data_IF_006061519984
#
_entry.id   IF_006061519984
#
_cell.length_a   1.000
_cell.length_b   1.000
_cell.length_c   1.000
_cell.angle_alpha   90.00
_cell.angle_beta   90.00
_cell.angle_gamma   90.00
#
_symmetry.space_group_name_H-M   'P 1'
#
loop_
_entity.id
_entity.type
_entity.pdbx_description
1 polymer ?
#
# COMPACT_ATOMS: atom_id res chain seq x y z
N UNK A 1 31.20 -3.71 38.05
CA UNK A 1 30.75 -3.83 37.16
C UNK A 1 29.86 -4.05 36.77
N UNK A 2 28.58 -3.70 36.54
CA UNK A 2 27.15 -3.55 36.28
C UNK A 2 27.03 -3.17 35.19
N UNK A 3 26.24 -3.56 33.95
CA UNK A 3 25.45 -2.97 33.03
C UNK A 3 24.34 -2.36 33.18
N UNK A 4 24.08 -0.87 33.42
CA UNK A 4 22.62 -0.39 33.11
C UNK A 4 21.65 -0.70 32.24
N UNK A 5 20.55 -1.96 32.59
CA UNK A 5 19.71 -1.44 31.07
C UNK A 5 18.90 -0.01 31.33
N UNK A 6 19.09 0.60 30.14
CA UNK A 6 18.31 1.51 29.39
C UNK A 6 17.12 1.15 29.26
N UNK A 7 16.10 1.84 30.08
CA UNK A 7 14.65 1.44 29.49
C UNK A 7 14.63 2.69 28.50
N UNK A 8 14.68 2.39 27.00
CA UNK A 8 13.94 3.09 26.21
C UNK A 8 12.37 3.85 26.41
N UNK A 9 12.56 4.50 26.64
CA UNK A 9 10.99 5.69 26.84
C UNK A 9 9.96 5.32 25.34
N UNK A 10 9.02 4.49 25.56
CA UNK A 10 7.82 4.47 24.49
C UNK A 10 7.35 5.89 24.40
N UNK A 11 7.64 6.29 23.60
CA UNK A 11 7.13 8.43 23.42
C UNK A 11 5.63 7.77 23.00
N UNK A 12 5.38 7.95 23.77
CA UNK A 12 3.54 7.77 23.70
C UNK A 12 3.36 8.73 22.36
N UNK A 13 2.89 8.42 21.24
CA UNK A 13 2.63 9.34 20.23
C UNK A 13 1.74 10.13 20.80
N UNK A 14 1.82 11.36 21.12
CA UNK A 14 0.86 12.21 20.65
C UNK A 14 0.78 12.63 19.25
N UNK A 15 -1.01 12.49 19.08
CA UNK A 15 -1.67 12.51 17.80
C UNK A 15 -1.62 14.03 18.43
N UNK A 16 -0.89 14.36 17.55
CA UNK A 16 -0.81 15.74 16.37
C UNK A 16 -1.92 15.68 15.69
N UNK A 17 -3.22 16.22 16.38
CA UNK A 17 -4.37 16.10 15.57
C UNK A 17 -3.79 17.46 14.87
N UNK A 18 -3.38 17.17 13.52
CA UNK A 18 -3.09 18.10 12.67
C UNK A 18 -3.90 19.26 12.50
N UNK A 19 -4.16 20.63 13.01
CA UNK A 19 -5.02 21.34 13.09
C UNK A 19 -5.55 21.43 11.73
N UNK A 20 -6.71 21.80 11.80
CA UNK A 20 -7.59 22.93 10.75
C UNK A 20 -6.83 23.69 10.12
N UNK A 21 -5.42 23.67 9.94
CA UNK A 21 -5.59 24.65 8.95
C UNK A 21 -6.11 24.80 7.53
N UNK A 22 -7.13 25.59 8.04
CA UNK A 22 -7.65 26.34 6.67
C UNK A 22 -7.63 25.69 5.52
N UNK A 23 -8.26 24.37 5.53
CA UNK A 23 -7.50 23.69 4.03
C UNK A 23 -8.07 24.58 3.28
N UNK A 24 -7.66 24.73 1.90
CA UNK A 24 -7.50 26.12 1.07
C UNK A 24 -9.29 26.21 0.41
N UNK A 25 -10.31 26.62 0.50
CA UNK A 25 -11.41 25.93 -0.25
C UNK A 25 -11.37 25.31 -1.63
N UNK A 26 -10.31 25.79 -2.55
CA UNK A 26 -10.64 25.49 -3.85
C UNK A 26 -9.72 24.04 -4.08
N UNK A 27 -9.61 23.13 -2.78
CA UNK A 27 -9.06 22.33 -2.63
C UNK A 27 -10.35 21.08 -2.52
N UNK A 28 -11.10 21.49 -1.82
CA UNK A 28 -12.46 20.80 -1.51
C UNK A 28 -13.65 20.95 -2.35
N UNK A 29 -14.38 20.06 -3.16
CA UNK A 29 -15.34 20.22 -3.76
C UNK A 29 -16.81 19.80 -2.78
N UNK A 30 -17.62 20.97 -2.53
CA UNK A 30 -18.80 20.92 -1.23
C UNK A 30 -19.82 20.75 -2.55
N UNK A 31 -20.48 19.21 -2.29
CA UNK A 31 -22.22 19.46 -3.01
C UNK A 31 -23.35 20.01 -1.90
N UNK A 32 -23.83 21.06 -3.27
CA UNK A 32 -24.89 21.36 -2.47
C UNK A 32 -26.45 20.73 -2.01
N UNK A 33 -26.84 20.73 -0.47
CA UNK A 33 -27.85 20.19 -0.10
C UNK A 33 -28.99 20.79 -1.09
N UNK A 34 -30.37 20.27 -1.69
CA UNK A 34 -31.51 20.70 -2.19
C UNK A 34 -32.67 21.44 -1.15
N UNK A 35 -32.72 19.90 0.07
CA UNK A 35 -33.53 20.30 1.20
C UNK A 35 -32.57 19.87 2.36
N UNK A 36 -32.96 20.54 3.47
CA UNK A 36 -32.14 20.17 4.80
C UNK A 36 -33.51 18.59 5.37
N UNK A 37 -32.94 17.76 5.97
CA UNK A 37 -33.31 16.75 6.41
C UNK A 37 -32.75 16.36 8.12
N UNK A 38 -33.65 16.42 8.57
CA UNK A 38 -33.54 16.19 9.77
C UNK A 38 -32.55 14.86 10.76
N UNK A 39 -31.91 15.03 11.24
CA UNK A 39 -31.34 13.40 12.01
C UNK A 39 -30.10 12.97 10.30
N UNK A 40 -30.01 13.77 9.39
CA UNK A 40 -28.97 13.24 8.47
C UNK A 40 -27.80 13.49 8.44
N UNK A 41 -27.37 12.51 8.77
CA UNK A 41 -25.24 12.35 8.46
C UNK A 41 -24.98 12.37 7.35
N UNK A 42 -24.07 13.48 6.76
CA UNK A 42 -23.81 13.53 5.44
C UNK A 42 -22.17 13.43 5.68
N UNK A 43 -21.56 12.26 5.24
CA UNK A 43 -20.13 11.69 5.07
C UNK A 43 -19.73 11.93 3.34
N UNK A 44 -20.33 11.91 2.53
CA UNK A 44 -19.96 12.52 1.36
C UNK A 44 -19.91 13.50 0.72
N UNK A 45 -20.42 14.39 1.61
CA UNK A 45 -21.08 15.43 0.56
C UNK A 45 -19.74 16.78 0.36
N UNK A 46 -18.48 15.72 0.93
CA UNK A 46 -17.39 16.73 0.56
C UNK A 46 -16.02 16.39 -0.37
N UNK A 47 -15.35 16.04 -1.40
CA UNK A 47 -14.96 15.58 -2.10
C UNK A 47 -13.72 16.07 -2.25
N UNK A 48 -12.46 15.24 -2.14
CA UNK A 48 -10.78 16.00 -2.29
C UNK A 48 -10.43 16.03 -3.34
N UNK A 49 -10.51 16.47 -4.75
CA UNK A 49 -10.53 16.30 -6.63
C UNK A 49 -9.16 16.06 -6.40
N UNK A 50 -8.09 17.10 -5.96
CA UNK A 50 -7.02 17.61 -5.69
C UNK A 50 -5.77 15.95 -5.61
N UNK A 51 -6.28 15.29 -4.06
CA UNK A 51 -6.05 13.77 -4.00
C UNK A 51 -6.27 13.33 -4.73
N UNK A 52 -7.50 12.89 -5.27
CA UNK A 52 -8.19 11.89 -5.90
C UNK A 52 -7.37 11.83 -7.60
N UNK A 53 -7.21 13.31 -8.00
CA UNK A 53 -6.26 13.45 -9.29
C UNK A 53 -4.89 12.82 -9.35
N UNK A 54 -4.29 13.18 -8.16
CA UNK A 54 -2.84 13.28 -8.00
C UNK A 54 -2.66 11.60 -7.81
N UNK A 55 -3.73 10.77 -7.29
CA UNK A 55 -3.64 9.09 -7.14
C UNK A 55 -4.02 8.36 -8.18
N UNK A 56 -4.79 8.89 -8.67
CA UNK A 56 -4.79 8.44 -10.37
C UNK A 56 -3.66 8.32 -11.43
N UNK A 57 -3.17 9.55 -11.45
CA UNK A 57 -1.35 9.82 -11.73
C UNK A 57 -0.15 9.11 -11.48
N UNK A 58 -0.53 8.94 -9.69
CA UNK A 58 0.30 7.90 -9.34
C UNK A 58 -0.07 6.22 -10.07
N UNK A 59 -0.98 6.01 -10.20
CA UNK A 59 -1.32 4.76 -10.82
C UNK A 59 -1.04 4.81 -11.89
N UNK A 60 -0.78 5.19 -12.72
CA UNK A 60 -0.93 5.89 -14.34
C UNK A 60 0.41 5.74 -14.58
N UNK A 61 1.14 5.97 -13.45
CA UNK A 61 2.69 5.94 -13.55
C UNK A 61 3.20 4.47 -12.96
N UNK A 62 2.24 3.85 -12.42
CA UNK A 62 3.06 2.24 -11.82
C UNK A 62 2.71 1.49 -12.90
N UNK A 63 1.58 1.83 -13.94
CA UNK A 63 1.11 0.94 -14.75
C UNK A 63 1.40 1.21 -16.56
N UNK A 64 0.71 2.26 -16.62
CA UNK A 64 0.99 2.39 -17.98
C UNK A 64 2.35 2.77 -18.29
N UNK A 65 3.01 3.49 -17.95
CA UNK A 65 4.50 4.02 -18.08
C UNK A 65 5.27 2.70 -17.53
N UNK A 66 5.09 1.85 -17.23
CA UNK A 66 6.14 1.04 -16.78
C UNK A 66 5.80 -0.28 -18.51
N UNK A 67 3.91 -0.24 -18.76
CA UNK A 67 3.92 -0.70 -19.78
C UNK A 67 4.87 -0.22 -20.96
N UNK A 68 4.84 1.22 -20.95
CA UNK A 68 5.01 1.52 -21.82
C UNK A 68 6.63 1.87 -22.49
N UNK A 69 7.32 1.76 -21.12
CA UNK A 69 8.86 1.37 -21.10
C UNK A 69 9.31 0.27 -21.48
N UNK A 70 8.19 -0.98 -21.38
CA UNK A 70 8.32 -2.52 -21.54
C UNK A 70 8.05 -2.85 -22.98
N UNK A 71 7.61 -2.12 -23.99
CA UNK A 71 6.83 -2.29 -25.03
C UNK A 71 7.17 -3.17 -26.19
N UNK A 72 8.73 -2.64 -26.76
CA UNK A 72 9.76 -2.74 -27.12
C UNK A 72 10.62 -3.98 -26.47
N UNK A 73 10.21 -4.61 -25.71
CA UNK A 73 11.10 -5.46 -24.79
C UNK A 73 10.18 -6.87 -24.94
N UNK A 74 11.11 -7.85 -25.37
CA UNK A 74 10.39 -9.73 -25.71
C UNK A 74 10.25 -9.92 -24.95
N UNK A 75 11.00 -10.23 -24.06
CA UNK A 75 11.71 -10.90 -22.73
C UNK A 75 10.74 -10.33 -21.47
N UNK A 76 10.15 -11.58 -20.85
CA UNK A 76 9.20 -11.20 -19.60
C UNK A 76 9.60 -12.42 -18.52
N UNK A 77 9.88 -11.66 -16.77
CA UNK A 77 10.76 -12.73 -15.95
C UNK A 77 9.23 -13.40 -15.65
N UNK A 78 8.82 -14.19 -15.42
CA UNK A 78 7.56 -14.98 -14.70
C UNK A 78 7.87 -15.36 -13.22
N UNK A 79 7.94 -15.51 -12.27
CA UNK A 79 8.53 -16.16 -10.99
C UNK A 79 7.67 -17.32 -10.43
N UNK A 80 8.41 -18.28 -10.52
CA UNK A 80 7.60 -20.10 -10.66
C UNK A 80 8.15 -20.58 -9.44
N UNK A 81 8.74 -19.44 -8.04
CA UNK A 81 9.05 -20.32 -7.06
C UNK A 81 7.96 -20.82 -6.62
N UNK A 82 7.93 -21.92 -6.24
CA UNK A 82 6.53 -22.60 -4.63
C UNK A 82 6.04 -21.65 -4.18
N UNK A 83 4.40 -21.46 -4.58
CA UNK A 83 4.26 -20.80 -3.70
C UNK A 83 4.05 -19.19 -3.45
N UNK A 84 4.88 -18.50 -4.32
CA UNK A 84 5.12 -16.88 -4.40
C UNK A 84 3.87 -16.38 -4.94
N UNK A 85 2.93 -16.76 -5.54
CA UNK A 85 1.74 -16.16 -6.08
C UNK A 85 0.48 -16.78 -5.14
N UNK A 86 0.36 -17.72 -4.01
CA UNK A 86 -0.55 -17.87 -3.11
C UNK A 86 -0.10 -17.45 -1.63
N UNK A 87 -1.14 -16.62 -1.29
CA UNK A 87 -0.93 -15.68 -0.16
C UNK A 87 -1.62 -16.52 0.68
N UNK A 88 -2.29 -18.07 0.76
CA UNK A 88 -2.53 -19.13 2.10
C UNK A 88 -1.58 -19.62 2.80
N UNK A 89 -0.60 -19.83 2.09
CA UNK A 89 0.60 -20.57 2.27
C UNK A 89 1.40 -19.99 3.10
N UNK A 90 1.84 -20.74 4.58
CA UNK A 90 2.49 -20.50 5.44
C UNK A 90 4.04 -20.30 4.81
N UNK A 91 4.84 -19.17 5.39
CA UNK A 91 6.32 -18.94 4.67
C UNK A 91 7.24 -20.08 5.12
N UNK A 92 7.22 -20.28 5.86
CA UNK A 92 8.07 -21.67 6.37
C UNK A 92 7.66 -22.88 6.14
N UNK A 93 6.60 -23.28 5.39
CA UNK A 93 6.00 -24.15 4.61
C UNK A 93 6.60 -24.12 3.01
N UNK A 94 6.87 -22.54 2.82
CA UNK A 94 7.04 -22.40 0.95
C UNK A 94 8.52 -22.04 1.40
N UNK A 95 9.35 -22.17 2.15
CA UNK A 95 10.55 -22.49 2.34
C UNK A 95 11.48 -23.98 2.54
N UNK A 96 10.74 -24.56 3.34
CA UNK A 96 11.27 -25.87 2.86
C UNK A 96 10.39 -26.72 2.31
N UNK A 97 9.81 -26.77 1.39
CA UNK A 97 9.58 -26.64 -0.05
C UNK A 97 10.15 -26.53 -1.17
N UNK A 98 10.54 -25.00 -1.46
CA UNK A 98 11.67 -24.52 -1.96
C UNK A 98 12.99 -25.31 -2.09
N UNK A 99 13.98 -25.58 -0.29
CA UNK A 99 14.44 -26.32 -0.41
C UNK A 99 14.42 -27.72 -0.13
N UNK A 100 13.61 -28.32 -0.27
CA UNK A 100 13.56 -29.76 -0.60
C UNK A 100 13.13 -29.81 -2.31
N UNK A 101 12.59 -28.92 -3.13
CA UNK A 101 12.67 -29.24 -4.89
C UNK A 101 14.16 -28.24 -5.54
N UNK A 102 14.83 -27.79 -4.56
CA UNK A 102 16.76 -27.66 -5.20
C UNK A 102 17.25 -28.71 -4.33
N UNK A 103 17.12 -29.64 -3.76
CA UNK A 103 17.79 -30.82 -3.15
C UNK A 103 18.07 -32.18 -4.40
N UNK A 104 16.38 -32.28 -4.80
CA UNK A 104 16.17 -33.09 -5.15
C UNK A 104 16.79 -33.05 -6.76
N UNK A 105 16.39 -31.61 -7.58
CA UNK A 105 16.82 -31.16 -8.72
C UNK A 105 18.51 -30.93 -8.86
N UNK A 106 19.45 -31.44 -7.31
CA UNK A 106 20.80 -31.42 -7.30
C UNK A 106 20.76 -32.90 -7.55
N UNK A 107 19.91 -33.62 -6.33
CA UNK A 107 20.60 -35.37 -6.38
C UNK A 107 20.21 -35.92 -7.99
N UNK A 108 19.75 -35.02 -8.62
CA UNK A 108 18.99 -35.76 -10.18
C UNK A 108 20.00 -35.13 -11.56
N UNK A 109 20.63 -34.36 -11.01
CA UNK A 109 22.01 -34.17 -12.30
C UNK A 109 23.31 -35.14 -11.58
#
# INVERSE_FOLDING_TARGET
>A
MGKKDTFKARSSGLKHKAEEKTRNPFEVHINRSKHDVVGRKRKEDKGVPGISRAKALRKREKTLLQEYKSRHKSNVFVDRRIGENDPTMDPEKKMALRMAAVRIRQSNK
#
